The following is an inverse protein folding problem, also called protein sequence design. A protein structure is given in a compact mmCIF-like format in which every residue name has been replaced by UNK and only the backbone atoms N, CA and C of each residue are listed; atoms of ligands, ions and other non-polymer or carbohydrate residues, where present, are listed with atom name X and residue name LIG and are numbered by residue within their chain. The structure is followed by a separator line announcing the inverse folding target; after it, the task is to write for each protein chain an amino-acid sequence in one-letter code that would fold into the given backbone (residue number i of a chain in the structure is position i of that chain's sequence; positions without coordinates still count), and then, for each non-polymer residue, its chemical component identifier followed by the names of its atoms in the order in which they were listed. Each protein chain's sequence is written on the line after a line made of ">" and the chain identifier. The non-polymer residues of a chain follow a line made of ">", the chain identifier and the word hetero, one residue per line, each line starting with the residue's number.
data_IF_444528262953
#
_entry.id   IF_444528262953
#
_cell.length_a   1.000
_cell.length_b   1.000
_cell.length_c   1.000
_cell.angle_alpha   90.00
_cell.angle_beta   90.00
_cell.angle_gamma   90.00
#
_symmetry.space_group_name_H-M   'P 1'
#
loop_
_entity.id
_entity.type
_entity.pdbx_description
1 polymer ?
#
# COMPACT_ATOMS: atom_id res chain seq x y z
N UNK A 1 18.91 6.02 -22.71
CA UNK A 1 18.50 5.33 -24.13
C UNK A 1 19.24 3.83 -23.26
N UNK A 2 17.69 2.99 -22.78
CA UNK A 2 17.77 1.86 -21.46
C UNK A 2 18.38 1.24 -22.43
N UNK A 3 19.39 0.23 -21.47
CA UNK A 3 19.56 -1.13 -21.86
C UNK A 3 19.17 -1.95 -22.34
N UNK A 4 19.24 -3.08 -22.96
CA UNK A 4 17.91 -4.44 -23.19
C UNK A 4 18.00 -5.26 -21.87
N UNK A 5 19.03 -5.13 -21.12
CA UNK A 5 18.33 -5.44 -19.50
C UNK A 5 17.49 -4.34 -18.49
N UNK A 6 17.73 -3.42 -19.04
CA UNK A 6 16.38 -2.66 -18.13
C UNK A 6 14.98 -2.73 -19.08
N UNK A 7 14.92 -3.17 -20.25
CA UNK A 7 13.45 -3.60 -20.85
C UNK A 7 13.67 -4.89 -20.25
N UNK A 8 14.23 -5.47 -20.13
CA UNK A 8 14.21 -6.79 -19.86
C UNK A 8 13.54 -7.15 -18.41
N UNK A 9 14.42 -6.22 -17.57
CA UNK A 9 13.89 -6.63 -15.95
C UNK A 9 12.49 -5.82 -15.92
N UNK A 10 12.53 -4.81 -16.78
CA UNK A 10 10.88 -4.31 -16.63
C UNK A 10 9.47 -5.04 -17.35
N UNK A 11 10.02 -5.93 -18.17
CA UNK A 11 8.91 -6.96 -18.48
C UNK A 11 8.65 -7.78 -17.47
N UNK A 12 10.09 -8.65 -17.03
CA UNK A 12 9.92 -9.68 -16.32
C UNK A 12 9.49 -9.19 -14.88
N UNK A 13 9.33 -7.73 -14.68
CA UNK A 13 9.14 -7.22 -12.96
C UNK A 13 7.17 -7.26 -13.22
N UNK A 14 7.07 -7.04 -14.79
CA UNK A 14 5.57 -6.75 -14.88
C UNK A 14 4.74 -8.37 -14.76
N UNK A 15 5.65 -9.48 -15.67
CA UNK A 15 5.19 -10.72 -15.57
C UNK A 15 5.57 -11.43 -14.10
N UNK A 16 6.21 -11.37 -13.59
CA UNK A 16 6.65 -12.52 -12.74
C UNK A 16 5.18 -12.42 -11.80
N UNK A 17 4.71 -10.88 -11.28
CA UNK A 17 3.98 -11.35 -10.53
C UNK A 17 2.53 -11.39 -10.97
N UNK A 18 2.49 -11.25 -11.84
CA UNK A 18 1.04 -11.57 -12.84
C UNK A 18 0.86 -13.20 -13.08
N UNK A 19 2.17 -13.97 -13.30
CA UNK A 19 2.55 -15.04 -12.81
C UNK A 19 1.68 -16.47 -11.98
N UNK A 20 3.06 -15.38 -10.69
CA UNK A 20 2.64 -15.62 -9.63
C UNK A 20 1.08 -16.05 -9.20
N UNK A 21 0.02 -14.71 -9.71
CA UNK A 21 -0.97 -14.61 -9.12
C UNK A 21 -1.82 -15.56 -9.91
N UNK A 22 -1.68 -15.92 -11.43
CA UNK A 22 -2.72 -16.68 -12.05
C UNK A 22 -1.97 -18.18 -11.77
N UNK A 23 -0.76 -18.66 -11.47
CA UNK A 23 -0.38 -19.97 -10.49
C UNK A 23 -1.04 -19.93 -9.07
N UNK A 24 -1.77 -18.71 -8.37
CA UNK A 24 -2.17 -19.19 -7.28
C UNK A 24 -4.08 -19.33 -7.75
N UNK A 25 -4.61 -18.75 -8.55
CA UNK A 25 -5.96 -18.23 -8.47
C UNK A 25 -6.12 -20.26 -9.20
N UNK A 26 -5.34 -20.50 -10.44
CA UNK A 26 -5.14 -21.60 -10.83
C UNK A 26 -5.52 -22.72 -9.96
N UNK A 27 -4.70 -23.01 -9.09
CA UNK A 27 -4.56 -23.61 -7.59
C UNK A 27 -5.31 -23.87 -7.15
N UNK A 28 -6.10 -22.82 -6.55
CA UNK A 28 -7.53 -22.52 -6.18
C UNK A 28 -8.55 -22.77 -6.17
N UNK A 29 -8.78 -22.62 -7.72
CA UNK A 29 -10.36 -22.60 -8.37
C UNK A 29 -9.79 -23.72 -9.70
N UNK A 30 -8.94 -24.19 -10.06
CA UNK A 30 -8.58 -24.86 -11.10
C UNK A 30 -8.78 -24.60 -12.25
N UNK A 31 -9.54 -23.03 -12.81
CA UNK A 31 -9.20 -22.08 -13.51
C UNK A 31 -9.18 -21.07 -13.65
N UNK A 32 -9.16 -20.01 -14.34
CA UNK A 32 -9.27 -18.48 -14.36
C UNK A 32 -10.58 -17.78 -14.43
N UNK A 33 -11.80 -18.54 -14.34
CA UNK A 33 -13.11 -17.80 -14.61
C UNK A 33 -13.12 -16.80 -13.05
N UNK A 34 -12.90 -15.22 -13.54
CA UNK A 34 -13.47 -14.90 -13.31
C UNK A 34 -12.51 -13.94 -12.46
N UNK A 35 -11.09 -13.90 -12.86
CA UNK A 35 -9.72 -12.96 -12.72
C UNK A 35 -9.10 -12.89 -13.47
N UNK A 36 -8.87 -13.80 -14.56
CA UNK A 36 -8.04 -13.75 -15.67
C UNK A 36 -8.98 -14.74 -16.91
N UNK A 37 -8.89 -14.18 -18.12
CA UNK A 37 -9.07 -14.67 -19.27
C UNK A 37 -7.74 -14.03 -20.09
N UNK A 38 -7.34 -15.02 -20.47
CA UNK A 38 -6.05 -14.67 -21.26
C UNK A 38 -6.89 -14.23 -22.98
N UNK A 39 -5.92 -13.09 -22.97
CA UNK A 39 -7.04 -12.30 -24.53
C UNK A 39 -8.43 -11.75 -24.31
N UNK A 40 -8.73 -11.62 -23.13
CA UNK A 40 -9.65 -10.47 -22.14
C UNK A 40 -9.52 -9.70 -20.93
N UNK A 41 -7.96 -9.61 -21.16
CA UNK A 41 -7.86 -8.44 -20.46
C UNK A 41 -8.69 -7.01 -20.25
N UNK A 42 -9.37 -6.76 -19.02
CA UNK A 42 -10.46 -5.84 -19.47
C UNK A 42 -10.35 -4.31 -19.09
N UNK A 43 -10.55 -3.53 -20.27
CA UNK A 43 -10.38 -2.09 -20.44
C UNK A 43 -10.61 -1.19 -19.04
N UNK A 44 -10.71 -1.96 -18.16
CA UNK A 44 -11.39 -1.78 -16.65
C UNK A 44 -10.04 -1.24 -15.96
N UNK A 45 -9.64 -0.28 -15.71
CA UNK A 45 -8.50 -0.02 -14.38
C UNK A 45 -9.34 0.64 -12.94
N UNK A 46 -8.80 -0.08 -11.78
CA UNK A 46 -8.08 -1.00 -11.20
C UNK A 46 -9.00 -2.12 -11.59
N UNK A 47 -8.25 -3.34 -12.05
CA UNK A 47 -9.61 -4.62 -12.25
C UNK A 47 -8.93 -5.65 -11.41
N UNK A 48 -9.97 -7.08 -10.98
CA UNK A 48 -9.69 -8.06 -10.09
C UNK A 48 -8.37 -8.18 -9.72
N UNK A 49 -7.35 -7.92 -10.17
CA UNK A 49 -6.11 -8.33 -10.57
C UNK A 49 -5.34 -7.09 -9.28
N UNK A 50 -5.44 -6.01 -9.70
CA UNK A 50 -4.83 -4.58 -8.88
C UNK A 50 -5.74 -4.67 -7.69
N UNK A 51 -6.96 -5.81 -7.50
CA UNK A 51 -7.59 -4.77 -6.18
C UNK A 51 -7.98 -6.34 -5.30
N UNK A 52 -6.74 -7.18 -6.20
CA UNK A 52 -6.49 -8.90 -5.08
C UNK A 52 -5.56 -8.23 -3.82
N UNK A 53 -5.96 -8.68 -2.63
CA UNK A 53 -4.94 -9.17 -1.67
C UNK A 53 -3.57 -9.13 -1.59
N UNK A 54 -3.49 -10.28 -2.75
CA UNK A 54 -2.28 -10.87 -2.90
C UNK A 54 -1.55 -9.73 -3.82
N UNK A 55 -1.64 -8.93 -4.26
CA UNK A 55 -1.37 -8.04 -5.36
C UNK A 55 -1.36 -6.58 -4.04
N UNK A 56 -2.13 -6.36 -3.23
CA UNK A 56 -2.31 -5.22 -2.18
C UNK A 56 -1.41 -5.21 -1.41
N UNK A 57 -1.07 -6.72 -0.95
CA UNK A 57 0.03 -6.80 0.39
C UNK A 57 1.05 -7.26 -0.49
N UNK A 58 1.23 -7.94 -1.09
CA UNK A 58 2.83 -9.14 -1.30
C UNK A 58 3.48 -8.33 -2.61
N UNK A 59 3.05 -7.03 -3.31
CA UNK A 59 3.72 -6.45 -4.37
C UNK A 59 3.33 -5.16 -3.79
N UNK A 60 2.50 -4.44 -3.19
CA UNK A 60 2.42 -3.27 -2.84
C UNK A 60 2.55 -2.56 -1.71
N UNK A 61 3.11 -3.81 -0.68
CA UNK A 61 3.41 -3.60 0.79
C UNK A 61 1.81 -2.91 1.20
N UNK A 62 0.53 -3.09 1.07
CA UNK A 62 -0.30 -2.14 1.73
C UNK A 62 -0.50 -0.61 1.03
N UNK A 63 0.55 0.03 0.52
CA UNK A 63 0.80 1.18 -0.17
C UNK A 63 0.05 1.16 -1.40
N UNK A 64 -0.17 2.80 -1.64
CA UNK A 64 -0.61 2.95 -2.73
C UNK A 64 0.12 2.39 -4.45
N UNK A 65 -0.23 3.09 -5.01
CA UNK A 65 -0.10 2.91 -6.42
C UNK A 65 -0.58 3.91 -7.73
N UNK A 66 0.19 4.59 -8.49
CA UNK A 66 0.24 5.39 -9.46
C UNK A 66 0.20 4.07 -10.95
N UNK A 67 -0.05 3.61 -11.57
CA UNK A 67 0.35 2.78 -12.77
C UNK A 67 -0.58 2.86 -13.78
N UNK A 68 0.41 2.29 -14.93
CA UNK A 68 -0.27 2.13 -16.03
C UNK A 68 -0.19 1.17 -16.69
N UNK A 69 -0.95 0.57 -17.96
CA UNK A 69 -1.17 -0.58 -18.43
C UNK A 69 -1.72 -0.38 -19.83
N UNK A 70 -0.97 -1.07 -21.39
CA UNK A 70 -1.31 -0.84 -22.17
C UNK A 70 -2.43 -1.88 -22.47
N UNK A 71 -3.64 -2.01 -23.18
CA UNK A 71 -4.45 -2.41 -23.68
C UNK A 71 -4.78 -2.13 -25.09
N UNK A 72 -4.60 -3.23 -25.55
CA UNK A 72 -4.41 -2.68 -26.89
C UNK A 72 -4.06 -1.82 -27.86
N UNK A 73 -4.28 -0.81 -28.64
CA UNK A 73 -3.22 0.18 -28.46
C UNK A 73 -3.58 1.09 -27.95
N UNK A 74 -3.98 1.40 -26.68
CA UNK A 74 -4.38 2.34 -25.47
C UNK A 74 -3.64 2.26 -24.28
N UNK A 75 -3.43 3.31 -23.73
CA UNK A 75 -2.38 3.38 -22.26
C UNK A 75 -3.61 3.96 -21.75
N UNK A 76 -3.86 3.26 -20.08
CA UNK A 76 -4.67 3.49 -19.39
C UNK A 76 -3.87 3.39 -18.14
N UNK A 77 -3.63 5.12 -17.00
CA UNK A 77 -3.17 5.26 -16.03
C UNK A 77 -4.12 5.35 -14.97
N UNK A 78 -4.04 4.63 -14.00
CA UNK A 78 -4.73 4.31 -12.89
C UNK A 78 -4.41 4.50 -11.36
N UNK A 79 -5.34 4.63 -10.44
CA UNK A 79 -4.61 4.50 -9.00
C UNK A 79 -5.41 3.52 -8.26
N UNK A 80 -4.23 2.79 -7.25
CA UNK A 80 -4.59 1.67 -6.74
C UNK A 80 -4.60 2.54 -5.18
N UNK A 81 -5.90 2.65 -4.85
CA UNK A 81 -5.56 2.62 -3.38
C UNK A 81 -4.83 2.05 -2.23
N UNK A 82 -3.91 2.60 -1.36
CA UNK A 82 -4.14 1.96 -0.04
C UNK A 82 -4.63 0.97 0.59
N UNK A 83 -4.63 -0.04 1.76
CA UNK A 83 -5.09 -0.59 2.95
C UNK A 83 -5.23 0.05 3.62
N UNK A 84 -6.50 0.59 4.33
CA UNK A 84 -6.96 0.89 5.33
C UNK A 84 -6.59 0.06 6.94
N UNK A 85 -6.54 -1.00 7.04
CA UNK A 85 -6.81 -2.02 7.84
C UNK A 85 -5.76 -3.17 8.06
N UNK A 86 -4.33 -3.01 6.91
CA UNK A 86 -3.24 -3.93 6.84
C UNK A 86 -1.98 -3.25 6.73
N UNK A 87 -1.48 -3.71 7.86
CA UNK A 87 -0.02 -3.39 8.19
C UNK A 87 0.84 -4.29 7.89
N UNK A 88 2.03 -4.16 7.31
CA UNK A 88 3.22 -4.66 7.48
C UNK A 88 3.89 -5.15 8.54
N UNK A 89 3.91 -6.62 9.07
CA UNK A 89 4.55 -6.23 10.25
C UNK A 89 5.84 -6.85 10.40
N UNK A 90 6.51 -7.76 9.36
CA UNK A 90 7.74 -8.52 8.90
C UNK A 90 8.13 -8.60 7.59
N UNK A 91 9.08 -8.69 7.13
CA UNK A 91 9.04 -9.79 6.18
C UNK A 91 11.14 -10.25 6.19
N UNK A 92 11.06 -11.62 5.18
CA UNK A 92 12.12 -12.05 5.07
C UNK A 92 13.10 -11.09 4.15
N UNK A 93 14.20 -11.40 4.94
CA UNK A 93 15.81 -10.94 3.67
C UNK A 93 16.02 -11.31 2.42
N UNK A 94 15.36 -12.49 1.90
CA UNK A 94 15.03 -12.93 0.31
C UNK A 94 14.47 -12.19 -0.55
N UNK A 95 14.90 -11.11 -1.36
CA UNK A 95 14.30 -10.61 -2.33
C UNK A 95 13.85 -11.85 -3.72
N UNK A 96 12.78 -11.64 -4.22
CA UNK A 96 12.31 -12.41 -4.76
C UNK A 96 12.80 -11.78 -6.98
N UNK A 97 11.92 -10.77 -6.12
CA UNK A 97 12.10 -9.27 -7.52
C UNK A 97 12.52 -7.93 -7.07
N UNK A 98 13.28 -7.62 -8.08
CA UNK A 98 13.73 -6.11 -7.73
C UNK A 98 12.91 -5.23 -9.01
N UNK A 99 11.80 -4.78 -9.29
CA UNK A 99 11.22 -4.27 -9.92
C UNK A 99 11.78 -2.90 -10.68
N UNK A 100 12.59 -2.02 -9.71
CA UNK A 100 13.54 -0.69 -10.18
C UNK A 100 14.61 -1.36 -9.32
N UNK A 101 15.45 0.07 -9.40
CA UNK A 101 16.69 0.65 -8.90
C UNK A 101 16.13 0.98 -7.40
N UNK A 102 15.54 1.27 -7.32
CA UNK A 102 14.96 1.71 -6.30
C UNK A 102 14.64 0.09 -4.89
N UNK A 103 15.50 0.19 -3.73
CA UNK A 103 15.50 -1.16 -2.72
C UNK A 103 14.36 -0.67 -2.39
N UNK A 104 12.99 0.19 -1.89
CA UNK A 104 11.97 -0.01 -1.68
C UNK A 104 11.06 -0.60 -2.61
N UNK A 105 10.90 -0.94 -3.65
CA UNK A 105 9.93 -1.76 -4.89
C UNK A 105 10.45 -3.23 -4.59
N UNK A 106 11.47 -3.32 -3.71
CA UNK A 106 11.44 -5.13 -3.81
C UNK A 106 10.68 -5.88 -3.21
N UNK A 107 10.52 -6.81 -4.14
CA UNK A 107 9.57 -7.52 -3.69
C UNK A 107 9.62 -9.18 -2.78
N UNK A 108 10.01 -8.93 -1.36
CA UNK A 108 10.46 -10.32 -0.86
C UNK A 108 9.56 -11.52 -0.75
N UNK A 109 10.46 -12.82 -0.26
CA UNK A 109 9.64 -13.79 -0.39
C UNK A 109 8.67 -13.92 0.36
N UNK A 110 9.03 -13.24 1.46
CA UNK A 110 7.97 -14.25 2.64
C UNK A 110 7.63 -12.47 3.04
N UNK A 111 6.62 -11.99 3.38
CA UNK A 111 5.89 -11.05 4.04
C UNK A 111 4.65 -11.15 5.18
N UNK A 112 4.50 -10.58 6.31
CA UNK A 112 3.82 -11.25 7.08
C UNK A 112 2.90 -9.80 7.17
N UNK A 113 1.44 -9.57 7.54
CA UNK A 113 0.36 -8.59 7.45
C UNK A 113 -0.22 -9.07 8.33
N UNK A 114 -0.73 -8.04 9.43
CA UNK A 114 -1.62 -7.88 10.38
C UNK A 114 -3.11 -7.00 9.96
N UNK A 115 -4.32 -7.53 10.27
CA UNK A 115 -5.18 -6.93 10.24
C UNK A 115 -5.67 -6.28 11.28
N UNK A 116 -5.77 -4.81 11.17
CA UNK A 116 -5.78 -4.13 12.65
C UNK A 116 -7.10 -3.00 12.07
N UNK A 117 -7.88 -2.88 13.82
CA UNK A 117 -9.14 -1.84 13.14
C UNK A 117 -8.55 -0.25 12.49
N UNK A 118 -7.46 0.08 13.16
CA UNK A 118 -6.61 1.18 12.59
C UNK A 118 -7.71 2.62 12.96
N UNK A 119 -6.41 3.60 13.32
CA UNK A 119 -6.97 5.04 13.89
C UNK A 119 -7.65 5.76 12.72
N UNK A 120 -8.70 6.07 13.00
CA UNK A 120 -9.85 6.82 12.40
C UNK A 120 -9.45 8.36 12.44
N UNK A 121 -8.95 9.35 11.58
CA UNK A 121 -8.40 10.57 11.90
C UNK A 121 -9.04 11.12 11.10
N UNK A 122 -10.27 12.20 11.79
CA UNK A 122 -11.32 13.27 10.69
C UNK A 122 -10.41 14.64 11.38
N UNK A 123 -10.58 15.21 9.74
CA UNK A 123 -10.38 17.02 10.36
C UNK A 123 -11.46 17.78 9.20
N UNK A 124 -10.93 19.15 9.83
CA UNK A 124 -12.23 20.09 8.78
C UNK A 124 -11.21 20.71 7.54
N UNK A 125 -10.98 20.94 6.16
CA UNK A 125 -10.99 21.47 5.39
C UNK A 125 -12.01 22.02 4.50
N UNK A 126 -11.93 23.59 3.53
CA UNK A 126 -12.52 23.76 2.91
C UNK A 126 -13.29 22.69 1.80
N UNK A 127 -14.41 22.10 1.29
CA UNK A 127 -14.49 22.10 0.75
C UNK A 127 -13.65 21.94 -0.83
N UNK A 128 -13.25 21.00 -1.62
CA UNK A 128 -12.96 20.28 -2.76
C UNK A 128 -11.04 20.48 -2.29
N UNK A 129 -10.41 20.87 -1.15
CA UNK A 129 -9.33 21.12 -0.72
C UNK A 129 -8.79 19.56 -0.32
N UNK A 130 -7.69 19.83 -1.32
CA UNK A 130 -6.67 18.19 -1.39
C UNK A 130 -6.39 17.91 0.29
N UNK A 131 -6.39 17.23 0.68
CA UNK A 131 -5.28 16.37 1.85
C UNK A 131 -4.93 14.92 1.72
N UNK A 132 -3.35 15.41 2.35
CA UNK A 132 -2.57 14.03 1.60
C UNK A 132 -2.13 13.68 3.52
N UNK A 133 -2.47 12.35 3.81
CA UNK A 133 -1.41 11.97 5.16
C UNK A 133 -0.63 11.13 4.53
N UNK A 134 0.93 10.95 4.82
CA UNK A 134 1.85 9.94 4.19
C UNK A 134 2.91 9.54 5.94
N UNK A 135 3.65 8.48 5.67
CA UNK A 135 4.78 8.23 6.61
C UNK A 135 5.55 7.65 5.86
N UNK A 136 6.88 7.39 6.52
CA UNK A 136 7.45 6.53 6.01
C UNK A 136 7.79 5.38 6.66
N UNK A 137 7.55 4.23 5.96
CA UNK A 137 7.87 2.47 6.74
C UNK A 137 8.92 2.30 6.79
N UNK A 138 9.68 1.65 7.74
CA UNK A 138 10.93 0.75 7.45
C UNK A 138 10.92 -0.35 7.85
N UNK A 139 11.49 -1.30 7.16
CA UNK A 139 11.34 -2.56 7.44
C UNK A 139 12.30 -3.46 8.32
N UNK A 140 11.92 -4.49 9.05
CA UNK A 140 12.92 -5.34 9.75
C UNK A 140 14.34 -5.71 8.83
N UNK A 141 14.36 -4.86 7.57
CA UNK A 141 15.49 -5.55 6.28
C UNK A 141 15.98 -3.87 5.82
N UNK A 142 15.92 -3.12 6.29
CA UNK A 142 16.43 -1.66 6.11
C UNK A 142 15.86 -1.47 5.41
N UNK A 143 14.68 -1.63 4.45
CA UNK A 143 14.02 -1.83 3.30
C UNK A 143 12.68 -0.32 3.53
N UNK A 144 12.95 0.79 2.75
CA UNK A 144 11.74 1.72 3.32
C UNK A 144 10.93 2.32 2.40
N UNK A 145 9.76 2.70 2.45
CA UNK A 145 9.14 2.84 1.61
C UNK A 145 7.84 3.86 1.91
N UNK A 146 7.07 4.29 1.06
CA UNK A 146 6.06 5.28 1.79
C UNK A 146 4.28 5.08 1.56
N UNK A 147 4.04 4.97 2.58
CA UNK A 147 2.47 4.91 3.02
C UNK A 147 1.77 5.75 2.74
N UNK A 148 0.92 6.66 1.80
CA UNK A 148 0.31 7.74 1.48
C UNK A 148 -1.30 7.92 0.98
N UNK A 149 -2.16 8.38 1.61
CA UNK A 149 -3.63 8.56 1.15
C UNK A 149 -3.77 9.81 0.52
N UNK A 150 -4.42 9.67 0.11
CA UNK A 150 -4.51 11.00 -0.51
C UNK A 150 -6.36 11.25 -0.47
N UNK A 151 -6.84 12.25 -0.07
CA UNK A 151 -8.36 12.78 -0.18
C UNK A 151 -8.91 14.33 -0.73
N UNK A 152 -9.66 14.34 -1.17
CA UNK A 152 -10.86 15.71 -0.69
C UNK A 152 -11.00 16.04 -0.10
N UNK A 153 -11.28 17.08 0.69
CA UNK A 153 -12.56 17.39 1.24
C UNK A 153 -13.68 17.59 1.22
N UNK A 154 -14.58 17.01 1.53
CA UNK A 154 -16.05 16.82 1.21
C UNK A 154 -17.17 17.47 2.24
N UNK A 155 -17.77 18.29 1.87
CA UNK A 155 -18.82 18.99 3.33
C UNK A 155 -18.28 19.45 4.30
N UNK A 156 -16.80 19.94 4.28
CA UNK A 156 -16.02 20.86 5.22
C UNK A 156 -14.94 19.75 6.11
N UNK A 157 -14.98 18.21 5.53
CA UNK A 157 -14.67 17.27 5.94
C UNK A 157 -13.73 16.45 5.41
N UNK A 158 -12.46 16.17 6.03
CA UNK A 158 -11.78 14.82 5.67
C UNK A 158 -11.47 13.48 6.26
N UNK A 159 -11.20 12.50 6.27
CA UNK A 159 -11.05 11.09 6.89
C UNK A 159 -10.09 10.60 6.43
N UNK A 160 -9.53 9.79 7.13
CA UNK A 160 -8.31 8.94 7.24
C UNK A 160 -8.92 7.36 7.98
N UNK A 161 -8.42 6.29 7.78
CA UNK A 161 -8.06 5.46 8.62
C UNK A 161 -6.55 4.80 8.21
N UNK A 162 -5.70 4.78 9.21
CA UNK A 162 -4.53 4.20 9.21
C UNK A 162 -4.26 3.34 9.95
N UNK A 163 -3.37 1.86 9.46
CA UNK A 163 -2.97 0.70 10.49
C UNK A 163 -1.85 1.31 11.16
N UNK A 164 -0.88 1.90 11.10
CA UNK A 164 0.37 2.01 11.58
C UNK A 164 0.95 2.58 13.07
N UNK A 165 1.25 2.07 13.76
CA UNK A 165 1.60 3.00 15.24
C UNK A 165 2.61 3.88 14.98
N UNK A 166 3.69 4.86 15.64
CA UNK A 166 4.31 5.50 15.57
C UNK A 166 5.10 5.75 16.39
N UNK A 167 5.61 4.75 17.46
CA UNK A 167 6.34 4.85 18.55
C UNK A 167 7.22 3.97 18.57
N UNK A 168 7.81 3.31 17.40
CA UNK A 168 8.47 2.33 17.63
C UNK A 168 8.65 1.19 17.97
N UNK A 169 9.65 1.09 18.47
CA UNK A 169 9.68 -0.13 19.47
C UNK A 169 9.10 -0.32 21.23
N UNK A 170 9.01 1.00 21.33
CA UNK A 170 8.71 1.78 22.25
C UNK A 170 7.31 1.46 22.45
N UNK A 171 6.36 1.31 21.03
CA UNK A 171 5.33 1.23 20.95
C UNK A 171 4.50 -0.43 21.50
N UNK A 172 4.94 -1.34 21.70
CA UNK A 172 4.48 -2.43 21.18
C UNK A 172 4.04 -2.65 22.76
N UNK A 173 2.66 -3.34 22.55
CA UNK A 173 2.02 -3.78 23.82
C UNK A 173 2.50 -5.35 24.35
N UNK A 174 2.53 -5.69 25.70
CA UNK A 174 2.65 -6.90 26.36
C UNK A 174 1.29 -7.56 25.53
N UNK A 175 1.53 -8.92 25.23
CA UNK A 175 0.53 -10.05 24.63
C UNK A 175 0.52 -9.69 23.21
N UNK A 176 0.71 -8.64 22.97
CA UNK A 176 0.37 -8.10 21.38
C UNK A 176 1.48 -8.78 20.10
N UNK A 177 0.85 -8.07 19.02
CA UNK A 177 1.90 -8.36 17.42
C UNK A 177 3.17 -7.83 18.33
N UNK A 178 4.56 -8.24 18.32
CA UNK A 178 5.66 -7.73 18.69
C UNK A 178 6.32 -7.48 16.90
N UNK A 179 6.28 -6.13 16.39
CA UNK A 179 6.02 -6.27 14.87
C UNK A 179 7.29 -5.40 15.05
N UNK A 180 8.12 -5.57 13.54
CA UNK A 180 9.78 -5.54 13.24
C UNK A 180 9.65 -4.38 12.22
N UNK A 181 8.28 -3.64 11.75
CA UNK A 181 8.37 -2.94 10.67
C UNK A 181 7.48 -1.35 11.52
N UNK A 182 8.30 -0.50 11.35
CA UNK A 182 8.18 0.76 11.97
C UNK A 182 7.41 2.03 11.31
N UNK A 183 6.62 2.78 11.44
CA UNK A 183 5.97 4.03 10.92
C UNK A 183 7.10 4.94 11.38
N UNK A 184 7.10 6.07 10.57
CA UNK A 184 7.60 7.62 11.08
C UNK A 184 6.26 8.33 11.67
N UNK A 185 6.18 9.45 12.59
CA UNK A 185 5.18 10.09 12.61
C UNK A 185 4.65 10.65 11.06
N UNK A 186 3.27 10.19 11.02
CA UNK A 186 2.14 10.74 10.05
C UNK A 186 2.46 12.28 9.58
N UNK A 187 2.98 12.63 8.30
CA UNK A 187 2.77 13.95 8.02
C UNK A 187 1.12 14.10 7.32
N UNK A 188 0.43 14.89 7.78
CA UNK A 188 -0.85 15.59 7.60
C UNK A 188 -0.77 16.69 6.71
N UNK A 189 -0.83 17.08 5.47
CA UNK A 189 -0.64 18.19 4.54
C UNK A 189 -2.17 18.35 4.40
N UNK A 190 -2.72 19.53 4.84
CA UNK A 190 -4.12 20.48 3.87
C UNK A 190 -3.71 21.92 3.06
N UNK A 191 -3.52 21.45 1.86
CA UNK A 191 -3.20 22.58 1.06
C UNK A 191 -1.29 22.87 1.62
N UNK A 192 -1.33 24.07 2.11
CA UNK A 192 -0.07 24.60 2.17
C UNK A 192 0.38 24.15 3.87
N UNK A 193 -0.29 23.76 4.84
CA UNK A 193 -0.15 23.49 5.96
C UNK A 193 0.16 21.98 6.02
N UNK A 194 1.25 21.82 7.03
CA UNK A 194 1.77 20.33 7.42
C UNK A 194 2.28 20.30 8.56
N UNK A 195 1.38 19.15 9.61
CA UNK A 195 0.95 18.91 10.57
C UNK A 195 1.72 17.33 10.91
N UNK A 196 2.28 17.01 11.95
CA UNK A 196 3.06 15.57 12.69
C UNK A 196 1.97 15.15 13.33
N UNK A 197 1.74 14.13 13.35
CA UNK A 197 0.65 12.90 13.58
C UNK A 197 1.39 11.84 14.51
N UNK A 198 1.52 11.75 15.52
CA UNK A 198 1.87 10.37 16.51
C UNK A 198 0.87 9.18 16.73
N UNK A 199 0.58 8.15 16.23
CA UNK A 199 -0.24 7.32 16.82
C UNK A 199 0.20 6.28 17.54
N UNK A 200 -0.51 5.71 18.50
CA UNK A 200 0.10 4.89 19.72
C UNK A 200 -0.79 3.18 19.09
N UNK A 201 0.17 2.45 19.36
CA UNK A 201 -0.32 1.03 18.96
C UNK A 201 -1.92 0.85 19.78
N UNK A 202 -2.06 1.14 21.05
CA UNK A 202 -3.63 1.28 21.35
C UNK A 202 -4.44 1.63 20.75
N UNK A 203 -4.37 2.78 20.22
CA UNK A 203 -5.36 3.78 19.09
C UNK A 203 -5.33 2.77 18.05
N UNK A 204 -4.55 2.29 17.54
CA UNK A 204 -4.77 1.53 16.69
C UNK A 204 -5.62 0.11 16.33
N UNK A 205 -5.43 -0.74 17.74
CA UNK A 205 -6.15 -1.80 18.07
C UNK A 205 -7.35 -1.62 18.40
N UNK A 206 -7.45 -0.81 19.16
CA UNK A 206 -9.29 0.05 19.30
C UNK A 206 -9.48 0.69 18.55
N UNK A 207 -9.19 1.26 17.73
CA UNK A 207 -9.81 1.71 16.44
C UNK A 207 -10.41 3.21 17.07
N UNK A 208 -9.87 4.09 17.79
CA UNK A 208 -9.95 5.22 18.35
C UNK A 208 -10.12 6.53 17.39
N UNK A 209 -11.20 7.60 17.07
CA UNK A 209 -10.89 8.63 16.59
C UNK A 209 -10.32 9.76 17.39
N UNK A 210 -9.22 10.03 16.28
CA UNK A 210 -8.37 11.28 16.58
C UNK A 210 -9.32 12.74 15.61
N UNK A 211 -9.79 13.43 16.47
CA UNK A 211 -10.15 14.54 15.50
C UNK A 211 -9.25 15.98 15.28
N UNK A 212 -8.95 16.57 14.32
CA UNK A 212 -7.87 17.80 14.11
C UNK A 212 -9.18 19.11 13.75
N UNK A 213 -8.88 19.70 14.67
CA UNK A 213 -9.49 21.56 14.80
C UNK A 213 -8.22 22.29 14.31
N UNK A 214 -8.41 22.58 13.21
CA UNK A 214 -7.37 23.27 12.52
C UNK A 214 -7.75 24.82 13.11
#
# INVERSE_FOLDING_TARGET
>A
KNSKQDILLQIMSQLIPKVFFATKVKWAQGNFEGYYLEGQEPDTAPNKYDNSMIVRLHILDGREETTEREVGDKKIEFYIKPLDHFRLVYESERTVISPSEDPGDDIKAVKIFEYVKGVRIIGQAKSGTGVTLSTEIETNQGRKFVYQKNTEAEDGHFEFIVPYPTFGEGGRLPGQTQFAVFAQPYKLKIGDKEIEINISEEDVLEGRTMIFNP
#
